data_IF_221779647909
#
_entry.id   IF_221779647909
#
_cell.length_a   1.000
_cell.length_b   1.000
_cell.length_c   1.000
_cell.angle_alpha   90.00
_cell.angle_beta   90.00
_cell.angle_gamma   90.00
#
_symmetry.space_group_name_H-M   'P 1'
#
loop_
_entity.id
_entity.type
_entity.pdbx_description
1 polymer ?
#
# COMPACT_ATOMS: atom_id res chain seq x y z
N UNK A 1 9.89 4.32 -21.11
CA UNK A 1 9.36 5.44 -20.02
C UNK A 1 8.02 5.06 -19.97
N UNK A 2 7.42 3.48 -19.41
CA UNK A 2 5.82 3.68 -18.65
C UNK A 2 5.67 4.17 -17.92
N UNK A 3 5.11 5.14 -18.02
CA UNK A 3 4.65 6.68 -18.00
C UNK A 3 3.87 5.95 -16.63
N UNK A 4 4.16 6.53 -15.23
CA UNK A 4 3.50 6.68 -14.53
C UNK A 4 1.95 7.36 -14.64
N UNK A 5 2.01 8.34 -15.88
CA UNK A 5 0.52 8.73 -15.82
C UNK A 5 -0.49 8.04 -16.26
N UNK A 6 -0.03 7.12 -17.26
CA UNK A 6 -0.69 6.04 -17.90
C UNK A 6 -1.55 5.02 -16.92
N UNK A 7 -0.89 4.94 -15.71
CA UNK A 7 -0.91 3.78 -14.64
C UNK A 7 -1.48 4.57 -13.58
N UNK A 8 -1.92 5.55 -13.59
CA UNK A 8 -2.14 6.51 -12.41
C UNK A 8 -3.71 6.55 -12.86
N UNK A 9 -4.45 6.96 -14.00
CA UNK A 9 -5.93 6.77 -14.06
C UNK A 9 -6.35 5.57 -13.57
N UNK A 10 -6.44 4.65 -14.21
CA UNK A 10 -6.49 2.84 -14.04
C UNK A 10 -6.83 2.66 -12.56
N UNK A 11 -5.77 3.36 -11.93
CA UNK A 11 -5.36 2.35 -10.45
C UNK A 11 -6.25 3.63 -9.29
N UNK A 12 -6.35 4.85 -9.88
CA UNK A 12 -7.14 5.81 -9.39
C UNK A 12 -8.46 5.36 -9.10
N UNK A 13 -9.47 4.63 -10.64
CA UNK A 13 -10.61 4.34 -10.29
C UNK A 13 -10.58 2.67 -9.13
N UNK A 14 -9.81 2.03 -9.61
CA UNK A 14 -9.42 0.97 -8.82
C UNK A 14 -9.67 1.07 -7.50
N UNK A 15 -8.90 2.48 -6.91
CA UNK A 15 -8.61 3.11 -5.69
C UNK A 15 -10.24 3.14 -5.08
N UNK A 16 -10.18 4.45 -5.88
CA UNK A 16 -11.94 4.82 -5.30
C UNK A 16 -12.89 3.61 -5.24
N UNK A 17 -13.16 2.47 -6.20
CA UNK A 17 -13.80 1.38 -5.40
C UNK A 17 -13.36 0.58 -4.72
N UNK A 18 -12.53 0.50 -4.14
CA UNK A 18 -12.18 -0.25 -2.60
C UNK A 18 -12.27 0.49 -1.78
N UNK A 19 -12.18 2.25 -1.65
CA UNK A 19 -12.47 3.24 -0.53
C UNK A 19 -13.59 3.26 -0.59
N UNK A 20 -14.69 2.98 -1.75
CA UNK A 20 -16.18 3.27 -1.46
C UNK A 20 -16.59 4.63 -1.22
N UNK A 21 -17.48 4.43 0.14
CA UNK A 21 -17.99 5.50 1.01
C UNK A 21 -17.13 5.82 2.21
N UNK A 22 -16.06 5.39 2.46
CA UNK A 22 -15.08 5.42 3.85
C UNK A 22 -14.70 6.94 3.77
N UNK A 23 -15.02 7.33 4.95
CA UNK A 23 -14.26 8.58 5.25
C UNK A 23 -12.59 8.72 5.47
N UNK A 24 -12.15 9.97 5.00
CA UNK A 24 -10.61 10.00 4.74
C UNK A 24 -10.47 11.44 5.96
N UNK A 25 -9.90 10.27 7.15
CA UNK A 25 -9.02 10.73 7.90
C UNK A 25 -7.68 10.51 8.36
N UNK A 26 -7.52 10.52 9.58
CA UNK A 26 -5.80 10.17 10.12
C UNK A 26 -6.24 8.74 10.78
N UNK A 27 -7.09 8.27 10.87
CA UNK A 27 -7.39 6.87 11.19
C UNK A 27 -7.36 5.66 9.91
N UNK A 28 -8.13 6.51 8.69
CA UNK A 28 -8.11 5.60 7.78
C UNK A 28 -7.38 5.57 6.60
N UNK A 29 -6.16 6.93 6.66
CA UNK A 29 -5.12 7.24 5.93
C UNK A 29 -4.52 5.85 5.32
N UNK A 30 -3.99 4.97 7.13
CA UNK A 30 -2.92 3.83 6.50
C UNK A 30 -4.01 2.88 5.77
N UNK A 31 -5.56 2.50 5.80
CA UNK A 31 -5.97 1.61 5.53
C UNK A 31 -6.31 1.68 3.69
N UNK A 32 -5.97 3.48 3.66
CA UNK A 32 -6.06 4.05 1.96
C UNK A 32 -4.68 3.88 1.04
N UNK A 33 -3.59 3.65 2.06
CA UNK A 33 -2.02 3.67 1.80
C UNK A 33 -1.93 1.78 1.31
N UNK A 34 -2.75 1.09 2.02
CA UNK A 34 -2.60 -0.38 1.86
C UNK A 34 -3.65 -0.75 0.64
N UNK A 35 -4.66 -0.27 0.62
CA UNK A 35 -5.54 -0.22 -0.89
C UNK A 35 -4.46 0.20 -1.60
N UNK A 36 -3.84 1.59 -1.80
CA UNK A 36 -3.31 1.86 -3.22
C UNK A 36 -1.85 0.97 -3.38
N UNK A 37 -1.15 0.21 -2.26
CA UNK A 37 -0.35 -0.90 -2.07
C UNK A 37 -1.02 -2.00 -3.27
N UNK A 38 -2.55 -2.60 -2.79
CA UNK A 38 -2.73 -3.66 -3.59
C UNK A 38 -2.93 -3.62 -4.86
N UNK A 39 -4.00 -1.92 -5.05
CA UNK A 39 -3.90 -1.29 -6.46
C UNK A 39 -2.90 -1.60 -7.56
N UNK A 40 -1.74 -0.77 -7.35
CA UNK A 40 -0.22 -0.77 -7.37
C UNK A 40 0.58 -2.39 -7.71
N UNK A 41 -0.02 -2.76 -6.81
CA UNK A 41 1.00 -4.87 -7.06
C UNK A 41 0.44 -5.34 -8.18
N UNK A 42 -1.11 -4.76 -8.45
CA UNK A 42 -1.63 -5.05 -10.25
C UNK A 42 -1.31 -4.65 -10.96
N UNK A 43 -0.66 -3.45 -11.04
CA UNK A 43 0.66 -3.06 -12.33
C UNK A 43 1.79 -3.46 -12.30
N UNK A 44 2.69 -3.40 -13.58
CA UNK A 44 3.75 -4.03 -14.14
C UNK A 44 4.82 -2.97 -13.13
N UNK A 45 4.69 -1.79 -12.84
CA UNK A 45 5.64 -0.77 -12.36
C UNK A 45 6.34 -2.07 -10.57
N UNK A 46 7.63 -1.88 -10.45
CA UNK A 46 8.28 -2.14 -9.70
C UNK A 46 9.31 -1.32 -8.92
N UNK A 47 9.33 -1.85 -7.65
CA UNK A 47 10.39 -1.24 -6.50
C UNK A 47 9.74 0.64 -6.38
N UNK A 48 10.73 1.71 -6.59
CA UNK A 48 10.64 3.13 -6.34
C UNK A 48 9.14 3.76 -7.47
N UNK A 49 9.05 2.88 -8.25
CA UNK A 49 8.36 3.47 -9.30
C UNK A 49 6.71 2.80 -8.82
N UNK A 50 6.56 1.97 -7.87
CA UNK A 50 5.04 1.44 -7.25
C UNK A 50 5.09 2.76 -5.87
N UNK A 51 6.12 2.41 -5.21
CA UNK A 51 5.85 3.78 -4.61
C UNK A 51 5.91 5.06 -4.56
N UNK A 52 6.16 5.58 -6.07
CA UNK A 52 5.89 6.44 -6.05
C UNK A 52 4.27 6.88 -6.82
N UNK A 53 4.11 5.74 -6.98
CA UNK A 53 2.39 6.05 -7.74
C UNK A 53 1.43 5.93 -6.47
N UNK A 54 2.10 4.76 -5.56
CA UNK A 54 0.93 4.80 -4.04
C UNK A 54 1.08 6.03 -3.86
N UNK A 55 2.02 6.38 -3.43
CA UNK A 55 1.85 8.06 -2.99
C UNK A 55 1.25 9.01 -3.28
N UNK A 56 1.25 9.09 -5.06
CA UNK A 56 0.30 10.05 -5.99
C UNK A 56 -0.92 9.99 -5.63
N UNK A 57 -1.07 8.40 -5.58
CA UNK A 57 -2.46 8.36 -5.65
C UNK A 57 -3.65 8.57 -4.16
N UNK A 58 -2.26 8.13 -2.86
CA UNK A 58 -3.10 8.70 -1.66
C UNK A 58 -3.34 10.34 -1.41
N UNK A 59 -2.44 11.05 -2.14
CA UNK A 59 -2.40 12.42 -1.87
C UNK A 59 -3.33 12.79 -3.04
N UNK A 60 -4.28 12.15 -3.91
CA UNK A 60 -5.17 12.31 -4.81
C UNK A 60 -6.58 12.19 -3.98
N UNK A 61 -6.25 11.14 -3.09
CA UNK A 61 -7.60 10.81 -2.52
C UNK A 61 -8.07 11.86 -1.54
N UNK A 62 -7.02 12.08 -1.07
CA UNK A 62 -7.08 13.35 0.57
C UNK A 62 -7.14 14.37 0.01
N UNK A 63 -6.67 15.12 -1.14
CA UNK A 63 -6.95 16.35 -1.97
C UNK A 63 -8.92 16.11 -2.49
N UNK A 64 -9.07 15.10 -2.67
CA UNK A 64 -10.43 14.87 -3.39
C UNK A 64 -11.71 14.94 -2.56
N UNK A 65 -11.02 14.60 -1.32
CA UNK A 65 -12.33 14.13 0.22
C UNK A 65 -12.22 15.68 0.47
N UNK A 66 -13.98 15.02 1.11
CA UNK A 66 -14.65 16.79 1.88
C UNK A 66 -14.36 16.72 2.79
N UNK A 67 -12.71 17.29 3.54
CA UNK A 67 -11.87 17.26 4.47
C UNK A 67 -11.66 18.71 4.70
N UNK A 68 -11.97 19.10 6.74
CA UNK A 68 -11.71 20.25 7.18
C UNK A 68 -10.63 21.07 6.36
N UNK A 69 -10.09 21.94 6.37
CA UNK A 69 -8.17 22.62 6.25
C UNK A 69 -7.45 21.88 6.88
N UNK A 70 -8.05 22.05 8.43
CA UNK A 70 -6.51 21.54 9.47
C UNK A 70 -6.13 19.89 9.42
N UNK A 71 -7.71 19.27 9.09
CA UNK A 71 -7.87 17.79 8.90
C UNK A 71 -6.98 17.18 7.58
N UNK A 72 -6.87 18.16 6.83
CA UNK A 72 -6.47 17.95 5.11
C UNK A 72 -5.09 18.44 5.44
N UNK A 73 -4.88 19.38 5.82
CA UNK A 73 -3.16 19.48 5.86
C UNK A 73 -2.34 18.45 6.99
N UNK A 74 -2.85 18.16 8.02
CA UNK A 74 -2.51 16.69 8.64
C UNK A 74 -2.05 15.77 7.38
N UNK A 75 -3.16 15.37 7.03
CA UNK A 75 -2.49 14.33 6.16
C UNK A 75 -1.96 14.39 4.88
N UNK A 76 -1.86 15.68 4.61
CA UNK A 76 -0.31 16.24 3.47
C UNK A 76 0.77 16.44 4.38
N UNK A 77 0.63 16.68 5.33
CA UNK A 77 1.96 17.14 5.94
C UNK A 77 2.16 15.50 6.09
N UNK A 78 1.53 14.43 6.63
CA UNK A 78 1.85 12.95 6.75
C UNK A 78 2.67 12.55 5.12
N UNK A 79 2.38 12.84 4.07
CA UNK A 79 2.80 12.36 2.87
C UNK A 79 3.73 13.09 2.77
N UNK A 80 4.50 14.41 2.53
CA UNK A 80 4.76 14.99 2.52
C UNK A 80 6.49 14.99 3.49
N UNK A 81 6.12 14.60 4.49
CA UNK A 81 7.56 14.46 5.53
C UNK A 81 7.65 13.71 5.48
N UNK A 82 7.15 12.37 4.44
CA UNK A 82 7.79 10.84 4.43
C UNK A 82 6.48 9.75 5.25
N UNK A 83 5.90 10.41 6.06
CA UNK A 83 5.63 9.45 7.13
C UNK A 83 4.68 7.87 6.35
N UNK A 84 3.73 7.95 5.52
CA UNK A 84 3.37 7.24 4.71
C UNK A 84 4.17 6.75 3.22
N UNK A 85 4.87 7.25 3.37
CA UNK A 85 6.68 6.68 2.27
C UNK A 85 7.12 5.24 2.99
N UNK A 86 7.10 5.70 4.34
CA UNK A 86 8.16 4.64 5.24
C UNK A 86 6.62 3.50 6.12
N UNK A 87 5.63 3.76 6.09
CA UNK A 87 4.46 2.47 6.27
C UNK A 87 4.28 1.76 4.72
N UNK A 88 4.61 1.99 3.22
CA UNK A 88 4.78 1.66 2.49
C UNK A 88 5.69 0.89 2.47
N UNK A 89 6.85 0.94 2.69
CA UNK A 89 8.11 0.19 2.84
C UNK A 89 7.88 -0.82 3.89
N UNK A 90 7.12 -0.59 4.77
CA UNK A 90 7.14 -1.77 5.63
C UNK A 90 5.73 -2.71 5.22
N UNK A 91 5.10 -2.46 4.47
CA UNK A 91 3.87 -3.20 3.49
C UNK A 91 4.94 -3.81 2.67
N UNK A 92 5.72 -3.08 2.01
CA UNK A 92 6.64 -4.12 1.22
C UNK A 92 7.22 -5.48 2.02
N UNK A 93 8.40 -4.58 2.94
CA UNK A 93 8.47 -5.53 3.60
C UNK A 93 7.80 -6.67 4.17
N UNK A 94 7.15 -6.68 4.73
CA UNK A 94 5.80 -7.56 5.26
C UNK A 94 5.33 -8.59 4.28
N UNK A 95 5.25 -7.75 2.94
CA UNK A 95 4.64 -9.12 1.93
C UNK A 95 6.34 -10.36 1.15
N UNK A 96 7.26 -9.71 1.79
CA UNK A 96 8.62 -10.34 1.11
C UNK A 96 8.53 -10.92 2.13
N UNK A 97 8.28 -10.97 3.42
CA UNK A 97 8.40 -11.61 4.64
C UNK A 97 10.01 -11.44 5.36
N UNK A 98 10.50 -9.96 4.82
CA UNK A 98 11.37 -9.26 5.15
C UNK A 98 11.37 -8.89 7.26
N UNK A 99 10.21 -9.30 7.97
CA UNK A 99 9.64 -8.69 8.91
C UNK A 99 9.87 -9.90 10.06
N UNK A 100 10.58 -9.84 10.96
CA UNK A 100 11.28 -10.56 11.94
C UNK A 100 10.25 -10.09 13.30
N UNK A 101 8.99 -10.38 13.10
CA UNK A 101 8.12 -10.51 14.02
C UNK A 101 7.24 -11.29 14.20
N UNK A 102 7.33 -11.80 15.49
CA UNK A 102 7.19 -12.78 16.54
C UNK A 102 7.39 -14.29 15.74
N UNK A 103 8.41 -14.35 14.73
CA UNK A 103 9.06 -15.47 14.09
C UNK A 103 8.63 -17.37 15.83
N UNK A 104 7.43 -17.90 15.14
CA UNK A 104 7.51 -19.17 15.65
C UNK A 104 7.75 -20.10 14.11
N UNK A 105 9.03 -20.39 13.98
CA UNK A 105 9.00 -21.26 12.37
C UNK A 105 8.76 -22.55 12.59
N UNK A 106 7.73 -22.84 12.03
CA UNK A 106 7.13 -24.24 12.01
C UNK A 106 6.62 -24.69 10.52
N UNK A 107 7.54 -23.70 9.58
CA UNK A 107 7.24 -24.05 8.25
C UNK A 107 8.44 -25.21 7.89
N UNK A 108 7.43 -26.36 7.23
CA UNK A 108 7.79 -27.67 6.22
C UNK A 108 8.25 -28.81 7.81
N UNK A 109 7.23 -29.71 8.33
CA UNK A 109 7.25 -30.89 8.18
C UNK A 109 6.32 -31.60 7.20
N UNK A 110 6.43 -31.66 5.87
CA UNK A 110 4.63 -32.14 5.14
C UNK A 110 5.25 -32.65 3.76
N UNK A 111 6.20 -32.40 3.24
CA UNK A 111 6.03 -32.16 1.70
C UNK A 111 7.17 -33.38 1.19
N UNK A 112 8.20 -33.95 2.15
CA UNK A 112 9.19 -35.29 2.43
C UNK A 112 8.85 -35.80 3.36
N UNK A 113 8.22 -35.67 4.15
CA UNK A 113 7.98 -37.08 5.43
C UNK A 113 7.13 -38.41 4.64
N UNK A 114 6.74 -38.21 3.17
CA UNK A 114 6.26 -39.56 2.34
C UNK A 114 7.31 -40.23 1.91
N UNK A 115 8.42 -39.75 1.73
CA UNK A 115 9.20 -40.59 0.93
C UNK A 115 10.34 -41.68 1.95
N UNK A 116 9.84 -41.24 3.32
CA UNK A 116 11.09 -41.58 4.66
C UNK A 116 10.38 -43.11 5.35
N UNK A 117 9.32 -43.41 4.58
CA UNK A 117 8.58 -44.71 5.24
C UNK A 117 8.83 -45.55 3.60
N UNK A 118 9.82 -46.75 4.22
CA UNK A 118 10.03 -47.97 3.61
C UNK A 118 8.75 -48.63 3.86
#
# INVERSE_FOLDING_TARGET
MTDITSHFTASLVKLKEKIADMEINAQTIMTVARFSMEVVETTELKGDEQKELAVKLIRQVVVEAPISDNKEKLLLDMIDQGILGYTIDLIVASSKGELDINVVVTAATGCCAVFLKK
#
